data_IF_691798772943
#
_entry.id   IF_691798772943
#
_cell.length_a   1.000
_cell.length_b   1.000
_cell.length_c   1.000
_cell.angle_alpha   90.00
_cell.angle_beta   90.00
_cell.angle_gamma   90.00
#
_symmetry.space_group_name_H-M   'P 1'
#
loop_
_entity.id
_entity.type
_entity.pdbx_description
1 polymer ?
#
# COMPACT_ATOMS: atom_id res chain seq x y z
N UNK A 1 -27.01 -47.73 -61.35
CA UNK A 1 -27.21 -46.32 -61.57
C UNK A 1 -26.87 -45.78 -60.76
N UNK A 2 -26.17 -44.55 -60.73
CA UNK A 2 -25.13 -43.87 -59.65
C UNK A 2 -26.07 -42.44 -59.30
N UNK A 3 -26.51 -42.66 -57.23
CA UNK A 3 -27.30 -41.75 -57.46
C UNK A 3 -26.33 -40.79 -55.95
N UNK A 4 -25.65 -39.58 -56.34
CA UNK A 4 -24.86 -38.47 -55.82
C UNK A 4 -25.44 -37.66 -54.91
N UNK A 5 -24.40 -37.77 -53.98
CA UNK A 5 -25.39 -36.88 -52.64
C UNK A 5 -25.15 -35.52 -53.12
N UNK A 6 -25.87 -34.45 -52.52
CA UNK A 6 -25.68 -33.25 -53.14
C UNK A 6 -25.18 -32.66 -51.82
N UNK A 7 -23.78 -32.16 -52.63
CA UNK A 7 -22.98 -30.87 -51.32
C UNK A 7 -23.38 -29.97 -51.09
N UNK A 8 -24.10 -29.72 -49.69
CA UNK A 8 -24.79 -28.66 -48.90
C UNK A 8 -23.58 -27.67 -48.89
N UNK A 9 -22.65 -26.26 -49.39
CA UNK A 9 -22.23 -25.88 -49.14
C UNK A 9 -22.44 -24.98 -47.83
N UNK A 10 -21.86 -25.24 -46.49
CA UNK A 10 -21.70 -23.96 -45.15
C UNK A 10 -20.95 -23.15 -45.55
N UNK A 11 -21.83 -21.81 -45.51
CA UNK A 11 -21.10 -20.61 -45.47
C UNK A 11 -20.07 -20.59 -44.37
N UNK A 12 -18.81 -20.27 -44.83
CA UNK A 12 -17.61 -20.14 -43.98
C UNK A 12 -18.30 -18.37 -43.13
N UNK A 13 -18.04 -18.75 -41.84
CA UNK A 13 -18.09 -17.47 -40.90
C UNK A 13 -16.51 -16.30 -41.22
N UNK A 14 -17.23 -15.34 -41.95
CA UNK A 14 -16.00 -14.43 -42.25
C UNK A 14 -15.74 -13.56 -41.07
N UNK A 15 -14.53 -13.71 -40.06
CA UNK A 15 -14.07 -12.94 -39.29
C UNK A 15 -13.79 -11.69 -39.58
N UNK A 16 -13.79 -10.35 -39.70
CA UNK A 16 -13.48 -9.39 -39.64
C UNK A 16 -11.87 -9.61 -39.03
N UNK A 17 -10.95 -9.14 -39.40
CA UNK A 17 -9.48 -9.27 -38.83
C UNK A 17 -9.97 -7.80 -38.11
N UNK A 18 -9.44 -8.31 -36.77
CA UNK A 18 -8.66 -7.62 -35.56
C UNK A 18 -7.85 -6.57 -36.18
N UNK A 19 -8.62 -5.04 -36.26
CA UNK A 19 -7.87 -3.95 -36.34
C UNK A 19 -6.81 -3.53 -35.13
N UNK A 20 -5.83 -3.92 -35.29
CA UNK A 20 -5.18 -3.55 -33.99
C UNK A 20 -5.07 -2.14 -33.81
N UNK A 21 -5.97 -1.80 -33.09
CA UNK A 21 -6.02 -0.41 -32.12
C UNK A 21 -5.05 -0.03 -31.53
N UNK A 22 -4.51 0.83 -31.81
CA UNK A 22 -2.99 0.95 -31.30
C UNK A 22 -3.13 1.66 -29.93
N UNK A 23 -1.86 0.91 -29.22
CA UNK A 23 -1.83 1.41 -28.09
C UNK A 23 -1.39 2.84 -28.43
N UNK A 24 -2.41 3.64 -27.09
CA UNK A 24 -2.09 4.91 -26.44
C UNK A 24 -0.63 5.04 -26.07
N UNK A 25 0.20 5.21 -26.98
CA UNK A 25 1.17 5.88 -26.33
C UNK A 25 1.49 7.17 -25.31
N UNK A 26 1.47 6.75 -24.58
CA UNK A 26 1.39 7.97 -23.41
C UNK A 26 2.78 8.54 -23.30
N UNK A 27 3.24 10.07 -23.71
CA UNK A 27 4.45 10.40 -23.46
C UNK A 27 4.74 10.11 -21.88
N UNK A 28 5.63 9.17 -21.41
CA UNK A 28 6.01 9.27 -20.18
C UNK A 28 7.46 10.34 -20.21
N UNK A 29 6.49 11.38 -20.30
CA UNK A 29 6.61 13.22 -19.56
C UNK A 29 7.83 12.43 -17.89
N UNK A 30 8.89 11.71 -17.98
CA UNK A 30 9.32 11.61 -16.40
C UNK A 30 9.19 12.68 -15.23
N UNK A 31 8.73 14.05 -15.52
CA UNK A 31 8.47 15.30 -15.10
C UNK A 31 7.68 15.30 -14.06
N UNK A 32 6.08 14.79 -14.05
CA UNK A 32 4.98 14.67 -14.06
C UNK A 32 5.44 13.55 -12.90
N UNK A 33 5.94 12.95 -12.53
CA UNK A 33 6.06 12.49 -11.17
C UNK A 33 6.81 13.33 -10.18
N UNK A 34 6.95 14.69 -9.81
CA UNK A 34 7.49 15.56 -8.79
C UNK A 34 6.36 15.73 -8.07
N UNK A 35 6.06 15.00 -6.78
CA UNK A 35 5.42 15.39 -5.84
C UNK A 35 5.92 17.20 -5.67
N UNK A 36 4.91 17.97 -5.46
CA UNK A 36 5.05 19.33 -4.98
C UNK A 36 6.08 19.41 -3.78
N UNK A 37 7.29 19.74 -4.57
CA UNK A 37 8.73 19.97 -3.41
C UNK A 37 7.48 20.12 -1.66
N UNK A 38 7.87 19.14 -0.75
CA UNK A 38 7.78 19.05 0.70
C UNK A 38 7.49 20.44 0.52
N UNK A 39 6.47 21.34 0.86
CA UNK A 39 6.38 22.43 1.57
C UNK A 39 6.60 22.11 3.25
N UNK A 40 8.04 22.85 3.50
CA UNK A 40 7.96 22.81 4.81
C UNK A 40 7.69 23.61 5.56
N UNK A 41 5.93 23.03 5.35
CA UNK A 41 4.94 23.78 6.50
C UNK A 41 5.96 23.67 8.31
N UNK A 42 6.24 24.76 8.63
CA UNK A 42 7.29 24.67 9.67
C UNK A 42 5.65 24.57 10.26
N UNK A 43 6.23 23.61 10.87
CA UNK A 43 5.15 22.90 11.80
C UNK A 43 5.35 23.32 12.96
N UNK A 44 4.81 24.77 13.41
CA UNK A 44 5.26 25.01 15.22
C UNK A 44 5.89 24.51 15.98
N UNK A 45 7.43 24.93 16.95
CA UNK A 45 7.69 24.26 17.22
C UNK A 45 6.99 24.43 19.04
N UNK A 46 6.20 23.27 19.05
CA UNK A 46 5.36 22.47 19.89
C UNK A 46 6.76 22.39 21.32
N UNK A 47 6.73 22.85 22.06
CA UNK A 47 7.50 23.49 23.25
C UNK A 47 7.91 22.09 23.60
N UNK A 48 7.15 20.75 23.53
CA UNK A 48 7.17 19.64 24.36
C UNK A 48 7.70 17.88 23.66
N UNK A 49 8.66 18.26 22.95
CA UNK A 49 9.03 17.81 21.98
C UNK A 49 9.65 16.25 22.44
N UNK A 50 9.59 15.62 23.19
CA UNK A 50 10.31 14.62 24.10
C UNK A 50 8.93 13.63 23.69
N UNK A 51 7.83 13.35 24.24
CA UNK A 51 6.78 12.55 24.24
C UNK A 51 5.40 13.06 23.31
N UNK A 52 5.48 13.96 22.47
CA UNK A 52 4.18 14.20 21.77
C UNK A 52 4.01 13.25 20.85
N UNK A 53 2.77 12.02 21.19
CA UNK A 53 2.88 10.89 20.54
C UNK A 53 1.70 11.52 19.46
N UNK A 54 2.23 12.11 18.25
CA UNK A 54 1.46 12.44 16.94
C UNK A 54 0.06 12.49 16.62
N UNK A 55 -0.97 12.99 17.18
CA UNK A 55 -2.42 13.08 16.89
C UNK A 55 -2.35 12.89 15.29
N UNK A 56 -3.46 12.00 15.03
CA UNK A 56 -3.65 10.86 15.54
C UNK A 56 -3.05 9.60 15.45
N UNK A 57 -3.15 8.97 16.55
CA UNK A 57 -1.79 7.84 16.92
C UNK A 57 -1.97 6.91 15.64
N UNK A 58 -1.15 6.40 14.95
CA UNK A 58 -1.64 5.39 14.60
C UNK A 58 -2.01 4.06 15.37
N UNK A 59 -3.00 3.65 14.66
CA UNK A 59 -3.24 2.15 15.13
C UNK A 59 -3.87 1.24 13.95
N UNK A 60 -4.04 -0.13 14.38
CA UNK A 60 -4.47 -1.15 13.06
C UNK A 60 -5.47 -0.51 12.57
N UNK A 61 -6.48 0.71 13.05
CA UNK A 61 -7.86 0.83 12.22
C UNK A 61 -7.49 2.44 11.25
N UNK A 62 -6.75 2.85 11.96
CA UNK A 62 -6.40 4.45 10.87
C UNK A 62 -5.46 4.20 10.66
N UNK A 63 -4.51 3.48 10.61
CA UNK A 63 -2.67 2.84 9.53
C UNK A 63 -3.78 3.21 7.72
N UNK A 64 -2.76 3.77 6.89
CA UNK A 64 -3.01 3.61 5.91
C UNK A 64 -2.66 2.12 5.13
N UNK A 65 -3.30 1.90 4.32
CA UNK A 65 -2.69 0.45 3.74
C UNK A 65 -1.36 0.29 3.25
N UNK A 66 -0.64 1.60 2.71
CA UNK A 66 0.97 1.19 2.39
C UNK A 66 1.52 1.00 3.45
N UNK A 67 1.22 1.83 4.34
CA UNK A 67 1.90 1.10 6.19
C UNK A 67 2.16 0.13 6.67
N UNK A 68 0.40 -0.29 6.23
CA UNK A 68 0.49 -1.92 7.09
C UNK A 68 1.35 -2.77 6.08
N UNK A 69 1.32 -2.47 4.39
CA UNK A 69 2.09 -3.02 3.74
C UNK A 69 3.87 -3.16 3.75
N UNK A 70 4.22 -1.82 3.99
CA UNK A 70 5.46 -1.88 4.34
C UNK A 70 5.98 -2.26 5.68
N UNK A 71 5.02 -2.14 6.70
CA UNK A 71 5.28 -2.84 8.48
C UNK A 71 5.24 -4.28 8.14
N UNK A 72 4.77 -5.15 7.12
CA UNK A 72 4.56 -6.74 7.40
C UNK A 72 6.01 -7.13 6.55
N UNK A 73 6.19 -5.59 5.17
CA UNK A 73 7.54 -6.47 4.43
C UNK A 73 8.56 -6.43 4.89
N UNK A 74 9.11 -5.75 6.39
CA UNK A 74 9.71 -5.28 7.15
C UNK A 74 10.25 -6.54 8.27
N UNK A 75 11.84 -6.49 8.45
CA UNK A 75 12.53 -7.69 9.57
C UNK A 75 11.44 -7.56 10.65
N UNK A 76 12.04 -8.83 11.36
CA UNK A 76 11.09 -8.72 12.92
C UNK A 76 11.94 -8.44 13.92
N UNK A 77 11.42 -7.94 14.90
CA UNK A 77 12.14 -7.68 15.90
C UNK A 77 11.60 -8.16 17.07
N UNK A 78 12.41 -8.43 18.11
CA UNK A 78 12.30 -9.04 19.46
C UNK A 78 12.45 -7.59 20.97
N UNK A 79 11.73 -7.79 21.65
CA UNK A 79 12.08 -7.55 23.16
C UNK A 79 10.76 -7.29 24.09
N UNK A 80 11.20 -6.94 25.23
CA UNK A 80 10.69 -6.62 26.43
C UNK A 80 9.68 -5.67 26.59
N UNK A 81 8.29 -5.76 26.85
CA UNK A 81 7.04 -5.21 27.48
C UNK A 81 7.51 -4.49 28.83
N UNK A 82 7.81 -3.02 28.59
CA UNK A 82 8.69 -2.17 29.47
C UNK A 82 7.30 -1.67 30.41
N UNK A 83 6.11 -1.42 29.66
CA UNK A 83 4.48 -1.32 30.36
C UNK A 83 3.65 -1.07 29.87
N UNK A 84 2.95 -1.69 30.19
CA UNK A 84 1.44 -1.93 29.65
C UNK A 84 0.28 -1.45 30.22
N UNK A 85 -0.37 -0.42 29.75
CA UNK A 85 -2.13 -0.22 30.65
C UNK A 85 -2.88 -0.66 30.06
N UNK A 86 -4.24 -1.22 30.10
CA UNK A 86 -4.85 -2.08 29.79
C UNK A 86 -6.06 -1.06 29.92
N UNK A 87 -6.26 -0.42 30.93
CA UNK A 87 -6.82 0.62 30.85
C UNK A 87 -6.85 2.31 30.21
N UNK A 88 -5.62 1.85 29.70
CA UNK A 88 -4.93 3.64 28.85
C UNK A 88 -5.12 2.65 27.85
N UNK A 89 -5.25 1.82 27.42
CA UNK A 89 -4.97 1.25 25.99
C UNK A 89 -3.51 1.18 25.19
N UNK A 90 -2.50 1.37 25.54
CA UNK A 90 -1.44 1.40 25.33
C UNK A 90 -0.45 0.95 26.59
N UNK A 91 1.29 0.96 25.51
CA UNK A 91 2.51 1.08 26.47
C UNK A 91 3.54 1.22 25.81
N UNK A 92 4.87 0.68 26.08
CA UNK A 92 6.09 0.70 25.68
C UNK A 92 6.79 -0.64 25.54
N UNK A 93 7.48 -1.21 24.70
CA UNK A 93 8.32 -1.86 24.42
C UNK A 93 10.08 -1.74 24.50
N UNK A 94 10.65 -2.08 25.16
CA UNK A 94 12.48 -1.90 24.67
C UNK A 94 12.64 -3.37 23.85
N UNK A 95 13.18 -2.54 22.55
CA UNK A 95 13.90 -3.90 21.62
C UNK A 95 14.67 -4.15 22.57
N UNK A 96 14.91 -5.89 22.09
CA UNK A 96 16.14 -6.59 22.59
C UNK A 96 17.81 -5.80 22.06
N UNK A 97 17.89 -5.68 20.82
CA UNK A 97 19.03 -4.87 20.39
C UNK A 97 19.27 -3.27 20.47
N UNK A 98 18.44 -2.74 21.58
CA UNK A 98 18.67 -1.47 22.63
C UNK A 98 18.70 -0.31 21.31
N UNK A 99 18.49 0.73 21.57
CA UNK A 99 17.76 2.13 21.29
C UNK A 99 16.89 2.49 22.00
N UNK A 100 15.14 3.65 21.09
CA UNK A 100 14.54 3.75 22.04
C UNK A 100 13.22 2.95 22.33
N UNK A 101 12.38 3.26 23.55
CA UNK A 101 11.18 2.55 23.31
C UNK A 101 10.17 2.55 22.50
N UNK A 102 9.47 1.34 22.17
CA UNK A 102 8.74 1.43 21.19
C UNK A 102 6.99 1.51 21.62
N UNK A 103 6.62 2.66 20.96
CA UNK A 103 4.99 2.38 21.62
C UNK A 103 4.12 1.85 20.75
N UNK A 104 3.42 0.84 21.54
CA UNK A 104 2.19 0.27 21.16
C UNK A 104 0.62 0.28 21.83
N UNK A 105 0.08 0.31 20.89
CA UNK A 105 -1.60 0.43 20.81
C UNK A 105 -2.15 -0.65 21.16
N UNK A 106 -3.05 -1.17 22.09
CA UNK A 106 -3.76 -2.41 22.37
C UNK A 106 -4.69 -2.83 20.80
N UNK A 107 -4.73 -2.09 19.88
CA UNK A 107 -5.20 -2.41 18.67
C UNK A 107 -4.71 -3.27 17.50
N UNK A 108 -2.66 -2.71 17.62
CA UNK A 108 -1.64 -3.83 17.02
C UNK A 108 -2.39 -5.02 17.02
#
# INVERSE_FOLDING_TARGET
MSSHPRHIQGSRPVTPPLTSAGSPRSPVSPESLQPPACRHRDRSPSPMRGYLIPSPLPTRRNRTCSATARASEGPVFTGVCKYFSRSKGHGFITPSDGGSDIFVHISE
#
